data_IF_074638377675
#
_entry.id   IF_074638377675
#
_cell.length_a   1.000
_cell.length_b   1.000
_cell.length_c   1.000
_cell.angle_alpha   90.00
_cell.angle_beta   90.00
_cell.angle_gamma   90.00
#
_symmetry.space_group_name_H-M   'P 1'
#
loop_
_entity.id
_entity.type
_entity.pdbx_description
1 polymer ?
#
# COMPACT_ATOMS: atom_id res chain seq x y z
N UNK A 1 31.69 21.96 61.61
CA UNK A 1 32.92 21.14 61.67
C UNK A 1 32.13 20.33 60.79
N UNK A 2 33.52 20.38 59.50
CA UNK A 2 33.17 19.18 58.39
C UNK A 2 32.94 18.08 58.62
N UNK A 3 32.13 17.03 57.94
CA UNK A 3 31.98 16.19 57.14
C UNK A 3 31.06 15.58 56.10
N UNK A 4 31.60 16.14 55.20
CA UNK A 4 32.52 15.26 54.01
C UNK A 4 31.51 13.62 54.02
N UNK A 5 31.03 13.46 52.28
CA UNK A 5 30.76 12.25 51.30
C UNK A 5 29.07 12.15 51.60
N UNK A 6 28.71 11.43 50.15
CA UNK A 6 29.53 11.18 49.11
C UNK A 6 28.09 11.32 48.20
N UNK A 7 29.20 10.84 46.81
CA UNK A 7 28.71 11.16 45.49
C UNK A 7 28.01 10.03 45.69
N UNK A 8 26.37 9.80 45.03
CA UNK A 8 26.16 8.61 43.95
C UNK A 8 24.91 9.16 43.18
N UNK A 9 26.07 9.38 42.14
CA UNK A 9 24.93 9.36 40.80
C UNK A 9 24.07 7.63 40.75
N UNK A 10 22.81 7.41 41.06
CA UNK A 10 22.24 7.02 40.26
C UNK A 10 21.00 7.22 39.33
N UNK A 11 21.32 7.19 38.36
CA UNK A 11 20.75 8.07 37.18
C UNK A 11 19.69 7.13 36.83
N UNK A 12 18.59 7.32 37.73
CA UNK A 12 17.46 6.63 37.50
C UNK A 12 16.77 7.03 35.77
N UNK A 13 17.63 6.47 34.97
CA UNK A 13 17.13 6.52 33.62
C UNK A 13 15.63 5.28 33.63
N UNK A 14 14.76 6.23 33.99
CA UNK A 14 13.24 5.49 33.95
C UNK A 14 12.91 5.15 32.52
N UNK A 15 13.00 3.83 32.33
CA UNK A 15 12.89 3.25 31.07
C UNK A 15 11.28 3.77 31.59
N UNK A 16 10.90 4.60 30.29
CA UNK A 16 9.69 4.01 29.88
C UNK A 16 9.76 3.54 28.63
N UNK A 17 9.72 2.33 29.49
CA UNK A 17 9.20 1.72 27.46
C UNK A 17 8.29 2.13 27.23
N UNK A 18 8.63 2.42 26.29
CA UNK A 18 7.81 2.58 25.00
C UNK A 18 6.81 1.52 24.60
N UNK A 19 5.83 1.34 25.21
CA UNK A 19 4.76 -0.16 25.21
C UNK A 19 3.96 0.65 24.25
N UNK A 20 4.67 0.63 22.85
CA UNK A 20 4.60 1.27 21.38
C UNK A 20 4.97 -0.11 20.49
N UNK A 21 4.05 -0.14 19.48
CA UNK A 21 4.06 -0.78 18.37
C UNK A 21 4.39 -2.51 18.49
N UNK A 22 3.22 -2.78 19.13
CA UNK A 22 2.87 -3.99 18.73
C UNK A 22 1.70 -3.69 17.85
N UNK A 23 2.15 -2.98 16.70
CA UNK A 23 2.02 -2.93 15.38
C UNK A 23 2.22 -4.97 14.82
N UNK A 24 0.70 -5.25 15.64
CA UNK A 24 0.31 -6.28 15.16
C UNK A 24 0.65 -6.32 13.75
N UNK A 25 1.42 -6.99 12.58
CA UNK A 25 1.94 -7.31 11.23
C UNK A 25 0.71 -8.09 11.77
N UNK A 26 -0.57 -7.47 11.19
CA UNK A 26 -1.96 -8.07 10.48
C UNK A 26 -1.46 -9.10 9.60
N UNK A 27 -1.20 -9.84 9.18
CA UNK A 27 -0.85 -11.03 8.35
C UNK A 27 -2.04 -10.22 7.22
N UNK A 28 -1.15 -9.61 6.48
CA UNK A 28 -2.00 -9.14 5.15
C UNK A 28 -3.16 -10.12 4.75
N UNK A 29 -3.86 -9.45 5.25
CA UNK A 29 -5.49 -10.58 4.87
C UNK A 29 -5.22 -10.76 3.18
N UNK A 30 -4.25 -11.60 2.76
CA UNK A 30 -3.88 -12.26 1.85
C UNK A 30 -4.72 -12.26 0.15
N UNK A 31 -5.95 -13.11 0.99
CA UNK A 31 -7.34 -13.19 0.39
C UNK A 31 -8.31 -12.66 0.63
N UNK A 32 -8.18 -11.35 1.06
CA UNK A 32 -9.04 -10.26 0.96
C UNK A 32 -8.66 -8.90 0.32
N UNK A 33 -7.87 -9.00 -0.55
CA UNK A 33 -6.94 -7.17 -1.63
C UNK A 33 -8.77 -6.98 -2.36
N UNK A 34 -8.53 -5.64 -1.75
CA UNK A 34 -9.67 -4.80 -2.45
C UNK A 34 -8.76 -3.61 -3.56
N UNK A 35 -9.56 -4.03 -4.42
CA UNK A 35 -8.61 -3.15 -5.81
C UNK A 35 -9.78 -2.17 -6.71
N UNK A 36 -9.92 -0.54 -7.44
CA UNK A 36 -10.43 -0.68 -8.60
C UNK A 36 -10.37 -1.46 -9.62
N UNK A 37 -11.51 -1.57 -9.98
CA UNK A 37 -11.80 -3.06 -11.13
C UNK A 37 -12.63 -2.21 -12.11
N UNK A 38 -11.99 -1.15 -13.34
CA UNK A 38 -12.59 -0.83 -14.00
C UNK A 38 -11.72 0.05 -15.19
N UNK A 39 -11.98 0.20 -16.85
CA UNK A 39 -11.88 0.90 -17.72
C UNK A 39 -11.77 2.61 -17.71
N UNK A 40 -11.20 3.05 -17.92
CA UNK A 40 -11.10 5.23 -18.39
C UNK A 40 -12.09 5.36 -18.94
N UNK A 41 -13.10 4.49 -19.54
CA UNK A 41 -14.44 4.60 -20.35
C UNK A 41 -15.26 4.16 -19.36
N UNK A 42 -15.27 3.22 -18.55
CA UNK A 42 -16.62 2.93 -17.71
C UNK A 42 -16.35 3.49 -16.31
N UNK A 43 -15.49 4.01 -15.99
CA UNK A 43 -14.97 5.22 -14.62
C UNK A 43 -16.01 5.28 -14.08
N UNK A 44 -16.96 6.44 -14.39
CA UNK A 44 -17.75 7.03 -13.78
C UNK A 44 -18.94 6.09 -12.73
N UNK A 45 -19.13 5.11 -13.58
CA UNK A 45 -20.15 3.92 -12.72
C UNK A 45 -19.32 2.49 -12.12
N UNK A 46 -17.96 2.19 -12.67
CA UNK A 46 -17.30 0.84 -12.02
C UNK A 46 -16.81 0.92 -11.75
N UNK A 47 -15.63 2.42 -11.06
CA UNK A 47 -14.97 3.23 -10.27
C UNK A 47 -14.65 3.68 -9.42
N UNK A 48 -16.40 3.78 -8.71
CA UNK A 48 -16.27 4.83 -7.69
C UNK A 48 -16.15 3.82 -6.03
N UNK A 49 -15.86 2.78 -6.29
CA UNK A 49 -15.16 2.42 -5.57
C UNK A 49 -14.71 0.90 -5.55
N UNK A 50 -13.71 0.61 -4.48
CA UNK A 50 -13.36 -1.14 -4.97
C UNK A 50 -13.59 -2.06 -4.32
N UNK A 51 -13.32 -2.99 -5.48
CA UNK A 51 -14.29 -4.33 -4.82
C UNK A 51 -13.17 -5.28 -4.85
N UNK A 52 -13.89 -6.39 -3.85
CA UNK A 52 -13.13 -7.46 -3.81
C UNK A 52 -12.12 -8.29 -4.82
N UNK A 53 -10.89 -8.64 -4.78
CA UNK A 53 -10.40 -9.24 -5.68
C UNK A 53 -10.77 -10.65 -5.63
N UNK A 54 -11.28 -11.27 -6.55
CA UNK A 54 -11.79 -13.22 -6.45
C UNK A 54 -10.67 -13.71 -7.00
N UNK A 55 -10.94 -15.47 -6.79
CA UNK A 55 -10.08 -16.17 -7.28
C UNK A 55 -8.67 -16.11 -6.75
N UNK A 56 -8.28 -15.85 -5.85
CA UNK A 56 -6.77 -15.40 -5.37
C UNK A 56 -6.13 -14.83 -6.02
N UNK A 57 -6.50 -13.81 -6.45
CA UNK A 57 -5.85 -12.38 -6.84
C UNK A 57 -5.47 -11.85 -5.97
N UNK A 58 -4.21 -11.56 -5.29
CA UNK A 58 -3.77 -10.86 -4.30
C UNK A 58 -3.07 -9.28 -4.75
N UNK A 59 -2.96 -9.18 -5.79
CA UNK A 59 -2.13 -7.37 -6.12
C UNK A 59 -3.50 -6.93 -7.20
N UNK A 60 -3.19 -5.67 -7.02
CA UNK A 60 -3.72 -4.42 -7.65
C UNK A 60 -2.89 -4.03 -8.82
N UNK A 61 -3.36 -3.76 -10.06
CA UNK A 61 -2.69 -3.36 -11.10
C UNK A 61 -3.53 -1.42 -11.87
N UNK A 62 -2.37 -0.97 -12.36
CA UNK A 62 -3.20 -0.12 -13.19
C UNK A 62 -2.26 -0.24 -14.26
N UNK A 63 -3.08 -0.04 -15.94
CA UNK A 63 -2.01 -0.08 -17.02
C UNK A 63 -2.51 1.33 -17.29
N UNK A 64 -1.34 1.80 -18.26
CA UNK A 64 -1.26 2.86 -18.82
C UNK A 64 -0.99 3.28 -20.24
N UNK A 65 -1.53 3.70 -20.92
CA UNK A 65 -1.28 3.50 -22.39
C UNK A 65 -1.01 5.29 -22.50
N UNK A 66 0.18 5.33 -23.84
CA UNK A 66 0.44 6.44 -24.47
C UNK A 66 -0.98 7.32 -25.18
N UNK A 67 -1.39 8.53 -25.38
CA UNK A 67 -2.22 8.83 -26.11
C UNK A 67 -1.64 9.93 -27.32
N UNK A 68 -1.99 10.20 -28.29
CA UNK A 68 -1.64 10.58 -29.38
C UNK A 68 -0.67 11.53 -29.59
N UNK A 69 -0.60 12.21 -28.71
CA UNK A 69 0.12 13.42 -28.02
C UNK A 69 1.38 12.95 -27.15
N UNK A 70 1.17 11.77 -27.24
CA UNK A 70 2.42 11.21 -26.18
C UNK A 70 2.32 10.98 -24.61
N UNK A 71 1.28 11.76 -24.53
CA UNK A 71 0.77 11.63 -22.88
C UNK A 71 0.57 10.53 -22.44
N UNK A 72 0.24 10.32 -21.02
CA UNK A 72 0.51 8.91 -20.47
C UNK A 72 -0.90 9.05 -19.90
N UNK A 73 -1.80 8.05 -19.78
CA UNK A 73 -3.09 8.11 -19.22
C UNK A 73 -3.52 6.45 -18.77
N UNK A 74 -4.37 6.44 -17.89
CA UNK A 74 -4.65 5.09 -17.30
C UNK A 74 -5.23 5.10 -17.51
N UNK A 75 -5.55 3.43 -18.76
CA UNK A 75 -6.63 2.40 -19.40
C UNK A 75 -7.24 2.00 -18.68
N UNK A 76 -6.50 0.82 -18.09
CA UNK A 76 -7.52 0.21 -17.05
C UNK A 76 -6.83 -0.14 -15.87
N UNK A 77 -7.96 -0.61 -14.31
CA UNK A 77 -7.44 -0.54 -13.32
C UNK A 77 -8.15 -2.30 -12.94
N UNK A 78 -7.38 -3.37 -12.25
CA UNK A 78 -7.75 -4.01 -12.30
C UNK A 78 -6.87 -5.21 -10.76
N UNK A 79 -7.49 -6.54 -10.46
CA UNK A 79 -6.71 -7.38 -9.87
C UNK A 79 -6.13 -8.79 -10.53
N UNK A 80 -4.71 -9.35 -10.29
CA UNK A 80 -4.34 -10.12 -10.64
C UNK A 80 -3.45 -11.20 -9.72
N UNK A 81 -3.04 -11.79 -10.10
CA UNK A 81 -2.39 -13.12 -9.29
C UNK A 81 -0.86 -12.12 -9.37
N UNK A 82 -0.06 -11.67 -10.50
CA UNK A 82 1.05 -11.61 -10.47
C UNK A 82 1.37 -9.79 -11.11
N UNK A 83 1.86 -9.05 -11.22
CA UNK A 83 2.36 -8.07 -12.09
C UNK A 83 1.70 -8.44 -13.61
N UNK A 84 0.92 -7.93 -14.09
CA UNK A 84 1.10 -8.43 -15.39
C UNK A 84 2.03 -7.90 -16.24
N UNK A 85 2.37 -8.35 -17.88
CA UNK A 85 3.38 -7.85 -18.17
C UNK A 85 2.83 -6.56 -19.49
N UNK A 86 3.62 -5.30 -19.21
CA UNK A 86 3.16 -4.26 -20.45
C UNK A 86 3.59 -4.37 -21.49
N UNK A 87 2.31 -4.50 -22.95
CA UNK A 87 2.86 -4.02 -24.23
C UNK A 87 3.47 -2.84 -24.45
N UNK A 88 4.21 -2.91 -25.85
CA UNK A 88 5.12 -2.10 -26.11
C UNK A 88 5.25 -0.67 -26.03
N UNK A 89 3.10 -0.18 -25.98
CA UNK A 89 2.93 1.60 -25.63
C UNK A 89 2.48 1.35 -24.16
N UNK A 90 2.53 0.49 -23.13
CA UNK A 90 2.28 0.60 -22.12
C UNK A 90 3.24 0.50 -21.15
N UNK A 91 2.29 1.00 -19.80
CA UNK A 91 2.98 1.08 -18.52
C UNK A 91 2.48 0.35 -17.94
N UNK A 92 2.88 -0.24 -16.66
CA UNK A 92 2.31 -1.04 -15.55
C UNK A 92 2.82 -0.58 -14.25
N UNK A 93 1.91 -0.26 -13.64
CA UNK A 93 1.81 0.07 -12.36
C UNK A 93 1.23 -0.98 -11.62
N UNK A 94 1.78 -1.72 -10.50
CA UNK A 94 1.44 -2.38 -9.06
C UNK A 94 1.59 -2.45 -7.84
N UNK A 95 0.82 -3.02 -6.92
CA UNK A 95 0.73 -2.97 -5.87
C UNK A 95 0.38 -3.82 -4.88
N UNK A 96 0.39 -4.04 -3.90
CA UNK A 96 -0.24 -5.08 -2.68
C UNK A 96 -1.20 -4.68 -1.86
N UNK A 97 -1.33 -3.67 -1.19
CA UNK A 97 -1.95 -3.29 -0.55
C UNK A 97 -3.69 -2.81 -0.70
N UNK A 98 -4.27 -3.09 -0.06
CA UNK A 98 -6.09 -3.01 -0.02
C UNK A 98 -5.66 -1.20 -1.01
N UNK A 99 -6.91 -1.11 -2.09
CA UNK A 99 -7.36 0.22 -2.84
C UNK A 99 -5.87 0.74 -3.04
N UNK A 100 -4.97 0.32 -3.31
CA UNK A 100 -3.41 0.98 -3.55
C UNK A 100 -3.58 1.80 -5.32
N UNK A 101 -4.51 0.93 -6.06
CA UNK A 101 -4.41 1.35 -7.45
C UNK A 101 -6.15 2.54 -7.76
N UNK A 102 -6.11 3.33 -6.58
CA UNK A 102 -7.37 4.27 -6.50
C UNK A 102 -7.16 5.44 -7.62
N UNK A 103 -5.76 6.03 -7.50
CA UNK A 103 -5.03 7.28 -8.50
C UNK A 103 -4.22 6.32 -9.81
#
# INVERSE_FOLDING_TARGET
>A
MKTLLLALAVVAFVCLGSADQQRRKKKPDLHNTYCFQCTAENHWYKCPSATRCTGGRTMCYTLYKRDENGGEKWAVKGCDYSCPTAGPDERLKCCYHHECNKY
#
